data_IF_245665360207
#
_entry.id   IF_245665360207
#
_cell.length_a   1.000
_cell.length_b   1.000
_cell.length_c   1.000
_cell.angle_alpha   90.00
_cell.angle_beta   90.00
_cell.angle_gamma   90.00
#
_symmetry.space_group_name_H-M   'P 1'
#
loop_
_entity.id
_entity.type
_entity.pdbx_description
1 polymer ?
#
# COMPACT_ATOMS: atom_id res chain seq x y z
N UNK A 1 5.29 -8.93 -9.06
CA UNK A 1 6.73 -8.01 -9.45
C UNK A 1 8.04 -8.26 -8.75
N UNK A 2 7.48 -8.89 -7.40
CA UNK A 2 8.65 -8.52 -6.51
C UNK A 2 9.77 -9.57 -6.98
N UNK A 3 9.80 -11.19 -7.06
CA UNK A 3 10.52 -11.67 -7.23
C UNK A 3 11.96 -11.42 -8.81
N UNK A 4 11.02 -10.79 -9.43
CA UNK A 4 12.09 -10.56 -10.51
C UNK A 4 13.08 -9.43 -10.29
N UNK A 5 12.54 -8.37 -9.20
CA UNK A 5 13.94 -7.43 -8.83
C UNK A 5 14.95 -8.24 -8.09
N UNK A 6 14.18 -8.72 -7.01
CA UNK A 6 14.88 -9.67 -5.82
C UNK A 6 16.31 -10.63 -6.23
N UNK A 7 15.67 -11.24 -7.24
CA UNK A 7 16.49 -12.69 -7.47
C UNK A 7 17.70 -11.94 -8.37
N UNK A 8 17.97 -11.12 -9.46
CA UNK A 8 19.11 -10.87 -9.95
C UNK A 8 19.85 -9.85 -9.33
N UNK A 9 19.55 -9.19 -8.15
CA UNK A 9 20.32 -8.30 -7.33
C UNK A 9 21.06 -9.50 -6.02
N UNK A 10 20.42 -10.39 -5.79
CA UNK A 10 20.89 -11.33 -4.97
C UNK A 10 21.95 -12.15 -5.78
N UNK A 11 21.75 -12.49 -6.91
CA UNK A 11 22.60 -13.60 -7.70
C UNK A 11 23.74 -12.28 -8.12
N UNK A 12 23.69 -11.01 -8.22
CA UNK A 12 24.74 -9.99 -8.60
C UNK A 12 26.13 -9.81 -7.33
N UNK A 13 25.12 -10.45 -6.38
CA UNK A 13 25.52 -10.21 -4.69
C UNK A 13 25.83 -8.81 -4.19
N UNK A 14 24.65 -8.32 -4.50
CA UNK A 14 24.00 -6.93 -4.22
C UNK A 14 23.08 -6.84 -2.98
N UNK A 15 23.47 -6.31 -1.85
CA UNK A 15 22.14 -5.98 -0.78
C UNK A 15 20.75 -5.07 -1.30
N UNK A 16 19.64 -5.49 -0.99
CA UNK A 16 18.91 -4.90 -1.12
C UNK A 16 18.03 -4.40 -0.29
N UNK A 17 17.12 -3.23 -0.15
CA UNK A 17 15.72 -2.80 0.66
C UNK A 17 14.83 -2.81 -0.20
N UNK A 18 13.91 -3.60 -0.17
CA UNK A 18 11.94 -3.83 -0.69
C UNK A 18 11.43 -3.01 0.26
N UNK A 19 10.85 -2.00 -0.73
CA UNK A 19 9.68 -1.10 -0.15
C UNK A 19 8.37 -1.78 -0.98
N UNK A 20 7.63 -2.54 -0.42
CA UNK A 20 6.64 -3.28 -1.40
C UNK A 20 5.34 -2.76 -1.49
N UNK A 21 4.48 -2.37 -2.35
CA UNK A 21 3.49 -1.90 -2.64
C UNK A 21 2.17 -2.14 -1.21
N UNK A 22 2.09 -1.25 -0.68
CA UNK A 22 0.72 -1.30 0.35
C UNK A 22 -0.47 -2.55 0.26
N UNK A 23 -0.60 -2.73 -1.54
CA UNK A 23 -1.16 -3.62 -1.64
C UNK A 23 -0.58 -4.83 -1.43
N UNK A 24 0.32 -5.33 -1.37
CA UNK A 24 0.91 -6.86 -1.35
C UNK A 24 2.21 -6.85 -0.20
N UNK A 25 2.27 -6.26 0.74
CA UNK A 25 2.92 -6.39 1.59
C UNK A 25 3.19 -7.60 2.36
N UNK A 26 2.65 -8.48 2.35
CA UNK A 26 2.75 -9.94 2.96
C UNK A 26 3.07 -10.62 2.19
N UNK A 27 2.98 -10.72 0.91
CA UNK A 27 3.94 -11.33 -0.44
C UNK A 27 5.31 -11.08 0.22
N UNK A 28 5.05 -10.07 0.02
CA UNK A 28 7.04 -9.45 0.20
C UNK A 28 7.42 -9.66 1.56
N UNK A 29 6.94 -9.52 2.85
CA UNK A 29 6.96 -10.56 4.00
C UNK A 29 7.53 -11.85 3.86
N UNK A 30 6.32 -13.10 3.01
CA UNK A 30 6.99 -14.29 3.46
C UNK A 30 7.87 -14.40 2.05
N UNK A 31 8.47 -13.70 1.22
CA UNK A 31 9.55 -14.10 0.44
C UNK A 31 10.41 -13.47 0.80
N UNK A 32 10.91 -12.25 2.01
CA UNK A 32 11.82 -12.39 3.30
C UNK A 32 11.76 -13.32 4.53
N UNK A 33 10.24 -14.20 4.82
CA UNK A 33 10.44 -15.27 5.16
C UNK A 33 11.78 -16.52 4.58
N UNK A 34 11.29 -16.48 3.42
CA UNK A 34 11.88 -17.52 2.49
C UNK A 34 13.29 -17.30 2.35
N UNK A 35 13.68 -15.82 2.28
CA UNK A 35 15.04 -15.73 2.23
C UNK A 35 15.60 -15.75 3.43
N UNK A 36 15.15 -15.42 4.83
CA UNK A 36 15.91 -16.06 5.99
C UNK A 36 16.19 -17.50 6.15
N UNK A 37 15.31 -18.19 5.66
CA UNK A 37 15.22 -19.44 5.33
C UNK A 37 16.31 -20.28 5.11
N UNK A 38 16.26 -19.94 3.88
CA UNK A 38 17.33 -19.84 2.68
C UNK A 38 18.69 -20.10 3.52
N UNK A 39 19.00 -19.29 3.86
CA UNK A 39 20.55 -19.33 5.27
C UNK A 39 20.96 -17.53 4.42
N UNK A 40 20.38 -16.97 3.91
CA UNK A 40 21.67 -15.98 3.71
C UNK A 40 21.38 -14.61 4.65
N UNK A 41 22.98 -14.34 4.76
CA UNK A 41 22.95 -13.29 6.00
C UNK A 41 22.25 -12.12 5.90
N UNK A 42 21.84 -12.12 7.31
CA UNK A 42 21.46 -10.75 7.55
C UNK A 42 21.95 -9.64 7.48
N UNK A 43 20.53 -9.16 6.57
CA UNK A 43 20.78 -7.73 6.51
C UNK A 43 21.12 -7.27 4.40
N UNK A 44 21.18 -8.60 4.14
CA UNK A 44 21.25 -8.73 2.65
C UNK A 44 19.50 -8.07 2.05
N UNK A 45 18.92 -8.16 2.31
CA UNK A 45 17.65 -8.22 2.31
C UNK A 45 16.80 -7.84 2.99
N UNK A 46 16.34 -6.64 3.27
CA UNK A 46 15.34 -6.04 3.69
C UNK A 46 14.24 -5.62 3.96
N UNK A 47 13.07 -5.81 4.44
CA UNK A 47 12.05 -5.36 3.48
C UNK A 47 11.02 -4.53 4.36
N UNK A 48 10.98 -3.18 4.12
CA UNK A 48 10.36 -1.95 4.66
C UNK A 48 9.46 -1.87 4.33
N UNK A 49 7.98 -1.79 4.83
CA UNK A 49 6.93 -1.33 4.22
C UNK A 49 6.75 0.06 5.15
N UNK A 50 7.01 1.30 4.04
CA UNK A 50 6.54 2.29 4.73
C UNK A 50 5.81 3.05 3.56
N UNK A 51 4.56 4.04 4.35
CA UNK A 51 3.43 4.44 4.36
C UNK A 51 2.93 5.12 2.99
N UNK A 52 1.79 4.46 3.18
CA UNK A 52 1.12 5.30 1.43
C UNK A 52 0.23 6.55 2.09
N UNK A 53 0.60 6.96 0.97
CA UNK A 53 0.31 8.75 0.91
C UNK A 53 -1.45 8.34 1.52
N UNK A 54 -1.86 9.58 2.58
CA UNK A 54 -3.51 9.01 3.05
C UNK A 54 -4.38 9.36 1.66
N UNK A 55 -3.88 10.24 1.09
CA UNK A 55 -4.79 10.40 -0.42
C UNK A 55 -4.79 9.36 -1.33
N UNK A 56 -3.62 8.21 -1.65
CA UNK A 56 -4.14 6.84 -2.12
C UNK A 56 -4.43 5.93 -1.63
N UNK A 57 -4.58 5.97 -0.46
CA UNK A 57 -5.63 5.23 0.76
C UNK A 57 -6.99 5.30 0.72
N UNK A 58 -7.16 6.71 0.57
CA UNK A 58 -8.32 7.28 0.35
C UNK A 58 -8.76 7.02 -1.14
N UNK A 59 -8.44 7.38 -2.18
CA UNK A 59 -8.97 7.09 -3.25
C UNK A 59 -9.05 5.80 -3.62
N UNK A 60 -8.44 4.68 -3.14
CA UNK A 60 -8.27 3.32 -2.93
C UNK A 60 -9.56 2.50 -1.98
N UNK A 61 -10.25 3.25 -1.26
CA UNK A 61 -11.37 2.98 -0.88
C UNK A 61 -12.75 3.80 -1.64
N UNK A 62 -12.69 4.90 -1.46
CA UNK A 62 -13.66 5.31 -2.14
C UNK A 62 -13.62 5.08 -3.66
N UNK A 63 -13.24 5.03 -4.46
CA UNK A 63 -13.23 4.57 -5.85
C UNK A 63 -14.44 3.60 -6.08
N UNK A 64 -14.91 3.78 -7.32
CA UNK A 64 -16.53 3.19 -7.44
C UNK A 64 -17.18 3.74 -6.01
N UNK A 65 -17.61 3.84 -5.76
CA UNK A 65 -17.91 4.32 -4.15
C UNK A 65 -17.78 2.91 -3.33
N UNK A 66 -16.36 2.29 -2.94
CA UNK A 66 -16.50 1.38 -2.54
C UNK A 66 -16.94 0.05 -3.21
N UNK A 67 -17.79 0.17 -4.43
CA UNK A 67 -18.11 -1.32 -4.85
C UNK A 67 -16.95 -1.80 -5.98
N UNK A 68 -16.22 -1.40 -5.99
CA UNK A 68 -14.47 -2.32 -6.82
C UNK A 68 -14.19 -3.03 -5.83
N UNK A 69 -14.08 -4.67 -6.50
CA UNK A 69 -13.64 -5.56 -5.88
C UNK A 69 -12.16 -5.88 -4.89
N UNK A 70 -11.78 -4.61 -5.49
CA UNK A 70 -10.01 -4.25 -5.58
C UNK A 70 -10.25 -2.78 -4.26
N UNK A 71 -11.37 -2.61 -4.04
CA UNK A 71 -11.23 -1.39 -3.01
C UNK A 71 -10.83 -2.09 -1.37
N UNK A 72 -10.23 -1.31 -0.81
CA UNK A 72 -9.16 -1.22 0.07
C UNK A 72 -9.89 -1.02 1.51
N UNK A 73 -10.33 -2.11 1.75
CA UNK A 73 -11.31 -2.07 3.04
C UNK A 73 -10.88 -2.11 4.39
N UNK A 74 -9.38 -2.60 4.55
CA UNK A 74 -8.45 -1.93 5.84
C UNK A 74 -6.96 -1.11 5.07
N UNK A 75 -6.97 -0.28 6.34
CA UNK A 75 -5.75 0.42 5.85
C UNK A 75 -4.67 0.55 7.16
N UNK A 76 -3.58 -0.54 6.91
CA UNK A 76 -2.77 0.21 8.40
C UNK A 76 -2.16 0.80 8.20
N UNK A 77 -1.55 1.72 9.30
CA UNK A 77 -0.97 2.80 9.08
C UNK A 77 0.05 2.68 10.79
N UNK A 78 1.73 3.29 10.55
CA UNK A 78 2.27 2.94 11.49
C UNK A 78 1.58 3.61 12.45
N UNK A 79 2.08 3.52 14.01
CA UNK A 79 1.52 4.07 15.07
C UNK A 79 1.91 5.80 15.38
N UNK A 80 2.53 6.11 14.84
CA UNK A 80 3.87 7.09 15.46
C UNK A 80 2.80 8.37 13.97
N UNK A 81 2.39 7.74 12.87
CA UNK A 81 1.40 8.69 11.86
C UNK A 81 -0.11 8.35 12.01
N UNK A 82 -0.65 7.59 13.25
CA UNK A 82 -1.99 7.03 12.71
C UNK A 82 -3.31 8.36 13.52
N UNK A 83 -2.79 9.15 14.05
CA UNK A 83 -3.30 10.12 14.01
C UNK A 83 -3.72 11.15 12.86
N UNK A 84 -2.50 11.80 12.73
CA UNK A 84 -2.61 12.33 11.18
C UNK A 84 -3.08 11.88 10.42
N UNK A 85 -3.47 10.60 9.83
CA UNK A 85 -3.26 9.67 9.05
C UNK A 85 -5.28 9.80 9.14
N UNK A 86 -5.64 9.23 10.37
CA UNK A 86 -7.03 9.23 10.46
C UNK A 86 -7.77 10.77 9.96
N UNK A 87 -6.63 11.90 10.78
CA UNK A 87 -7.34 13.06 10.59
C UNK A 87 -7.63 13.72 8.72
N UNK A 88 -6.54 13.44 8.57
CA UNK A 88 -6.27 13.57 6.95
C UNK A 88 -7.77 12.68 6.08
N UNK A 89 -7.80 11.57 6.92
CA UNK A 89 -8.66 10.76 5.73
C UNK A 89 -10.04 11.10 5.69
N UNK A 90 -10.39 11.80 7.04
CA UNK A 90 -11.90 12.11 7.21
C UNK A 90 -12.04 13.67 6.86
N UNK A 91 -10.57 14.27 6.81
CA UNK A 91 -10.74 15.88 6.05
C UNK A 91 -11.42 15.88 4.44
N UNK A 92 -10.55 14.22 4.10
CA UNK A 92 -10.59 14.01 2.40
C UNK A 92 -12.25 13.39 1.86
N UNK A 93 -12.31 12.53 2.91
CA UNK A 93 -14.10 12.25 2.75
C UNK A 93 -14.71 13.42 2.87
N UNK A 94 -14.79 14.39 3.84
CA UNK A 94 -15.79 15.12 4.25
C UNK A 94 -15.83 16.07 2.93
N UNK A 95 -14.44 16.20 2.13
CA UNK A 95 -14.95 17.59 1.01
C UNK A 95 -15.19 16.56 -0.28
N UNK A 96 -15.41 15.53 -0.11
CA UNK A 96 -15.75 14.72 -1.79
C UNK A 96 -17.54 14.99 -2.08
N UNK A 97 -17.13 15.19 -3.48
CA UNK A 97 -18.99 15.38 -3.60
C UNK A 97 -19.34 14.37 -4.01
N UNK A 98 -21.02 14.41 -3.34
CA UNK A 98 -21.93 13.35 -4.08
C UNK A 98 -23.04 13.75 -4.39
N UNK A 99 -23.76 13.48 -5.43
CA UNK A 99 -24.39 13.56 -6.01
C UNK A 99 -25.00 12.67 -7.48
N UNK A 100 -25.49 13.48 -8.22
CA UNK A 100 -26.26 12.58 -9.49
C UNK A 100 -24.79 12.54 -10.10
N UNK A 101 -24.89 11.08 -10.81
CA UNK A 101 -23.25 10.56 -11.95
C UNK A 101 -23.56 10.96 -12.98
N UNK A 102 -24.73 11.81 -13.37
CA UNK A 102 -24.28 12.58 -14.76
C UNK A 102 -24.10 14.09 -14.65
N UNK A 103 -23.45 14.37 -13.71
CA UNK A 103 -23.12 15.77 -12.65
C UNK A 103 -21.54 15.55 -12.80
N UNK A 104 -20.81 16.28 -14.10
CA UNK A 104 -19.28 16.11 -14.20
C UNK A 104 -18.73 17.06 -13.09
N UNK A 105 -19.49 17.54 -12.01
CA UNK A 105 -18.45 17.70 -10.90
C UNK A 105 -18.61 16.37 -10.07
N UNK A 106 -19.47 16.10 -10.01
CA UNK A 106 -20.02 14.66 -8.51
C UNK A 106 -18.86 13.42 -8.63
N UNK A 107 -17.82 13.38 -7.62
CA UNK A 107 -16.89 12.86 -7.15
C UNK A 107 -17.25 10.94 -7.05
N UNK A 108 -18.42 10.96 -6.42
CA UNK A 108 -19.14 10.04 -5.66
C UNK A 108 -20.89 9.90 -6.15
N UNK A 109 -21.04 8.98 -7.04
CA UNK A 109 -22.18 8.76 -6.98
C UNK A 109 -23.31 7.74 -6.03
N UNK A 110 -24.69 7.56 -6.31
CA UNK A 110 -25.38 6.46 -5.65
C UNK A 110 -24.58 5.17 -5.57
#
# INVERSE_FOLDING_TARGET
MLVWKLEPALACGNVIVLKPAKQTPLTALFCASVIKEAGFPPGIANSVPVDVPVRTAHRAVFTHVGQGCFAASRVFVHSTLYDGSVSKTAELAKKRIVGDPFDSTTEQGP
#
